data_IF_246697939541
#
_entry.id   IF_246697939541
#
_cell.length_a   1.000
_cell.length_b   1.000
_cell.length_c   1.000
_cell.angle_alpha   90.00
_cell.angle_beta   90.00
_cell.angle_gamma   90.00
#
_symmetry.space_group_name_H-M   'P 1'
#
loop_
_entity.id
_entity.type
_entity.pdbx_description
1 polymer ?
#
# COMPACT_ATOMS: atom_id res chain seq x y z
N UNK A 1 -5.22 -15.78 -2.38
CA UNK A 1 -4.19 -16.38 -0.33
C UNK A 1 -3.19 -15.89 -0.46
N UNK A 2 -3.27 -15.41 -0.01
CA UNK A 2 -2.02 -14.44 1.06
C UNK A 2 -1.06 -15.40 0.99
N UNK A 3 0.49 -14.60 -0.05
CA UNK A 3 1.38 -15.32 0.17
C UNK A 3 2.31 -15.55 1.53
N UNK A 4 2.97 -16.22 1.92
CA UNK A 4 3.94 -16.17 3.01
C UNK A 4 5.11 -16.10 2.88
N UNK A 5 5.37 -15.86 1.63
CA UNK A 5 6.68 -15.20 1.18
C UNK A 5 6.80 -14.04 0.72
N UNK A 6 5.80 -13.20 1.14
CA UNK A 6 5.96 -11.91 0.57
C UNK A 6 6.67 -10.87 1.81
N UNK A 7 7.59 -10.25 1.00
CA UNK A 7 8.08 -9.19 2.44
C UNK A 7 7.80 -8.00 1.48
N UNK A 8 7.07 -7.16 2.44
CA UNK A 8 6.28 -5.90 2.38
C UNK A 8 7.98 -4.73 1.63
N UNK A 9 8.24 -4.61 0.70
CA UNK A 9 9.08 -3.48 0.17
C UNK A 9 8.55 -1.96 0.25
N UNK A 10 9.63 -0.85 1.00
CA UNK A 10 9.37 0.19 0.54
C UNK A 10 9.52 1.19 -0.51
N UNK A 11 8.84 1.64 -1.44
CA UNK A 11 8.68 2.51 -2.38
C UNK A 11 8.96 3.73 -2.28
N UNK A 12 9.38 4.44 -2.55
CA UNK A 12 9.74 6.18 -2.43
C UNK A 12 8.73 7.13 -3.40
N UNK A 13 8.35 7.67 -3.36
CA UNK A 13 7.47 8.74 -3.66
C UNK A 13 8.38 9.85 -4.94
N UNK A 14 8.12 10.16 -6.02
CA UNK A 14 8.70 11.10 -6.63
C UNK A 14 9.40 12.14 -5.89
N UNK A 15 10.42 12.64 -6.08
CA UNK A 15 11.33 13.49 -5.12
C UNK A 15 11.18 13.25 -3.40
N UNK A 16 11.02 11.84 -3.07
CA UNK A 16 11.53 10.89 -2.03
C UNK A 16 10.69 11.99 -0.76
N UNK A 17 9.85 12.59 -0.59
CA UNK A 17 8.84 12.82 0.29
C UNK A 17 7.95 12.27 1.28
N UNK A 18 8.18 10.59 0.40
CA UNK A 18 7.16 9.57 1.40
C UNK A 18 7.90 8.42 0.86
N UNK A 19 7.58 7.48 1.78
CA UNK A 19 7.86 6.19 1.48
C UNK A 19 6.40 5.20 1.49
N UNK A 20 6.26 4.48 1.05
CA UNK A 20 4.65 3.40 0.85
C UNK A 20 4.80 2.07 0.54
N UNK A 21 4.25 0.86 1.58
CA UNK A 21 4.34 -0.41 1.01
C UNK A 21 2.95 -0.64 1.84
N UNK A 22 2.91 -2.30 1.17
CA UNK A 22 1.33 -2.79 1.76
C UNK A 22 1.91 -4.13 2.47
N UNK A 23 0.69 -4.29 2.98
CA UNK A 23 0.93 -5.59 3.94
C UNK A 23 -0.68 -6.02 4.18
N UNK A 24 -0.35 -7.45 4.23
CA UNK A 24 -1.76 -8.26 3.95
C UNK A 24 -2.06 -8.87 5.43
N UNK A 25 -1.17 -8.87 6.50
CA UNK A 25 -1.61 -9.95 7.62
C UNK A 25 -0.74 -8.98 9.16
N UNK A 26 -1.01 -9.50 9.98
CA UNK A 26 -0.44 -9.31 10.78
C UNK A 26 1.48 -9.48 11.32
N UNK A 27 2.04 -10.68 10.54
CA UNK A 27 3.46 -10.85 10.33
C UNK A 27 3.89 -10.29 9.52
N UNK A 28 3.20 -9.38 7.96
CA UNK A 28 4.08 -8.55 7.40
C UNK A 28 4.05 -7.09 8.09
N UNK A 29 3.15 -6.66 8.92
CA UNK A 29 2.84 -5.52 9.70
C UNK A 29 4.13 -5.50 10.19
N UNK A 30 4.20 -6.79 11.30
CA UNK A 30 5.34 -7.01 12.21
C UNK A 30 6.59 -6.57 11.71
N UNK A 31 6.74 -7.08 10.45
CA UNK A 31 8.36 -7.03 9.86
C UNK A 31 8.65 -5.53 9.71
N UNK A 32 7.69 -4.78 9.52
CA UNK A 32 8.15 -3.24 9.45
C UNK A 32 9.08 -2.60 10.67
N UNK A 33 8.12 -2.94 11.52
CA UNK A 33 8.76 -2.48 13.16
C UNK A 33 9.42 -3.56 13.65
N UNK A 34 10.95 -2.29 13.86
CA UNK A 34 12.06 -3.17 14.23
C UNK A 34 12.06 -3.29 15.92
N UNK A 35 11.19 -2.62 16.55
CA UNK A 35 11.46 -2.38 17.51
C UNK A 35 9.66 -3.40 18.40
N UNK A 36 9.90 -4.56 18.76
CA UNK A 36 9.10 -4.74 19.53
C UNK A 36 7.87 -3.87 20.28
N UNK A 37 8.30 -2.86 20.96
CA UNK A 37 7.53 -2.14 21.76
C UNK A 37 6.71 -1.36 21.04
N UNK A 38 6.99 -1.50 19.88
CA UNK A 38 5.87 -0.44 18.91
C UNK A 38 5.25 -1.35 17.99
N UNK A 39 4.74 -2.42 18.64
CA UNK A 39 3.57 -2.88 17.17
C UNK A 39 2.36 -2.79 17.46
N UNK A 40 1.84 -2.94 16.36
CA UNK A 40 0.68 -2.29 16.09
C UNK A 40 -0.28 -3.62 15.66
N UNK A 41 -1.58 -2.96 15.71
CA UNK A 41 -2.34 -4.45 15.58
C UNK A 41 -2.71 -3.51 13.99
N UNK A 42 -2.75 -5.30 13.08
CA UNK A 42 -3.03 -5.11 12.16
C UNK A 42 -5.01 -4.89 12.19
N UNK A 43 -5.65 -4.33 10.81
CA UNK A 43 -7.05 -3.89 10.92
C UNK A 43 -7.83 -4.58 10.89
N UNK A 44 -8.98 -4.54 11.61
CA UNK A 44 -10.05 -5.60 11.79
C UNK A 44 -10.61 -6.06 10.46
N UNK A 45 -10.84 -7.80 10.58
CA UNK A 45 -11.55 -8.48 9.85
C UNK A 45 -12.86 -7.91 9.17
N UNK A 46 -12.99 -7.92 7.72
CA UNK A 46 -14.15 -7.07 7.17
C UNK A 46 -14.09 -5.64 6.96
N UNK A 47 -13.11 -5.09 7.28
CA UNK A 47 -12.58 -3.98 6.64
C UNK A 47 -11.90 -4.26 5.57
N UNK A 48 -12.03 -3.30 4.46
CA UNK A 48 -11.53 -2.88 2.70
C UNK A 48 -9.94 -2.81 2.87
N UNK A 49 -9.62 -2.01 3.16
CA UNK A 49 -8.59 -1.35 2.90
C UNK A 49 -8.25 0.00 4.16
N UNK A 50 -7.28 0.17 4.27
CA UNK A 50 -7.04 1.28 5.19
C UNK A 50 -5.34 1.97 5.14
N UNK A 51 -5.09 2.89 4.97
CA UNK A 51 -3.54 3.50 5.32
C UNK A 51 -3.37 4.52 6.57
N UNK A 52 -2.09 4.16 6.97
CA UNK A 52 -2.25 4.55 8.23
C UNK A 52 -0.91 5.35 7.59
N UNK A 53 -0.59 6.88 8.41
CA UNK A 53 1.07 7.57 8.18
C UNK A 53 1.47 7.28 9.77
N UNK A 54 2.78 7.34 9.53
CA UNK A 54 3.70 7.31 10.47
C UNK A 54 5.45 8.09 9.91
N UNK A 55 5.61 8.50 10.86
CA UNK A 55 6.80 9.76 11.10
C UNK A 55 6.62 10.68 9.61
N UNK A 56 4.77 11.58 10.65
CA UNK A 56 4.64 12.93 10.03
C UNK A 56 4.19 12.82 8.80
N UNK A 57 3.99 11.35 8.54
CA UNK A 57 3.68 11.16 7.06
C UNK A 57 3.99 10.71 6.42
N UNK A 58 5.49 10.83 6.42
CA UNK A 58 6.63 9.59 5.59
C UNK A 58 6.99 8.91 4.86
N UNK A 59 6.09 8.22 6.23
CA UNK A 59 5.65 6.52 5.53
C UNK A 59 4.51 6.62 5.67
N UNK A 60 3.76 6.04 5.02
CA UNK A 60 2.71 5.52 4.78
C UNK A 60 2.40 3.63 4.23
N UNK A 61 1.55 3.12 5.16
CA UNK A 61 1.37 1.88 5.55
C UNK A 61 0.02 1.46 5.40
N UNK A 62 0.10 0.74 3.87
CA UNK A 62 -1.50 0.20 3.35
C UNK A 62 -2.11 -1.08 3.73
N UNK A 63 -2.70 -1.32 4.61
CA UNK A 63 -2.97 -2.52 5.06
C UNK A 63 -4.41 -2.79 3.93
N UNK A 64 -4.35 -4.12 3.70
CA UNK A 64 -5.35 -4.83 2.85
C UNK A 64 -5.31 -6.20 3.33
N UNK A 65 -6.47 -6.35 3.71
CA UNK A 65 -6.76 -8.07 4.14
C UNK A 65 -6.89 -9.34 3.57
N UNK A 66 -7.81 -10.01 3.48
CA UNK A 66 -8.11 -11.16 2.94
C UNK A 66 -9.06 -10.90 1.78
N UNK A 67 -8.45 -11.25 0.58
CA UNK A 67 -9.73 -10.80 -0.62
C UNK A 67 -10.22 -11.37 -0.95
N UNK A 68 -10.67 -13.19 -0.73
CA UNK A 68 -10.35 -14.71 -1.26
C UNK A 68 -11.82 -13.61 -1.47
N UNK A 69 -12.95 -12.86 -1.16
CA UNK A 69 -14.66 -12.97 -1.39
C UNK A 69 -14.84 -11.54 -2.54
N UNK A 70 -13.70 -11.38 -2.83
CA UNK A 70 -13.88 -10.19 -3.41
C UNK A 70 -12.99 -10.01 -5.24
N UNK A 71 -13.65 -9.72 -6.28
CA UNK A 71 -13.26 -9.26 -7.52
C UNK A 71 -12.06 -8.79 -7.18
N UNK A 72 -11.37 -8.94 -8.57
CA UNK A 72 -10.01 -8.04 -9.08
C UNK A 72 -10.45 -6.41 -8.97
N UNK A 73 -11.78 -6.36 -9.48
CA UNK A 73 -11.87 -4.41 -9.90
C UNK A 73 -12.46 -4.46 -8.23
N UNK A 74 -12.88 -4.89 -7.68
CA UNK A 74 -13.14 -4.23 -6.27
C UNK A 74 -11.61 -4.17 -5.46
N UNK A 75 -10.63 -5.13 -5.70
CA UNK A 75 -9.63 -4.71 -5.00
C UNK A 75 -8.96 -3.86 -5.51
N UNK A 76 -8.94 -3.76 -6.97
CA UNK A 76 -7.73 -2.14 -7.36
C UNK A 76 -8.93 -1.13 -6.97
N UNK A 77 -9.95 -1.01 -6.83
CA UNK A 77 -11.13 -0.02 -6.26
C UNK A 77 -10.41 0.73 -4.97
N UNK A 78 -10.01 -0.50 -3.97
CA UNK A 78 -9.54 -0.05 -2.80
C UNK A 78 -8.51 0.26 -2.47
N UNK A 79 -7.35 -0.20 -4.12
CA UNK A 79 -5.95 0.13 -3.52
C UNK A 79 -5.87 1.81 -4.50
N UNK A 80 -6.81 1.94 -5.08
CA UNK A 80 -6.62 3.10 -5.81
C UNK A 80 -6.88 4.16 -4.86
N UNK A 81 -8.35 3.92 -3.97
CA UNK A 81 -8.48 4.43 -3.09
C UNK A 81 -7.45 5.44 -2.17
N UNK A 82 -6.67 4.13 -2.06
CA UNK A 82 -5.68 4.18 -0.42
C UNK A 82 -4.63 5.22 -1.70
N UNK A 83 -4.61 5.22 -2.67
CA UNK A 83 -3.41 5.41 -3.42
C UNK A 83 -3.69 6.96 -3.65
N UNK A 84 -4.77 7.71 -3.58
CA UNK A 84 -5.30 9.19 -3.41
C UNK A 84 -4.87 9.25 -2.46
N UNK A 85 -5.13 8.77 -0.82
CA UNK A 85 -4.65 9.37 0.25
C UNK A 85 -2.99 9.28 0.39
N UNK A 86 -2.70 8.55 -0.26
CA UNK A 86 -0.84 8.67 -0.20
C UNK A 86 -0.96 10.13 -0.97
N UNK A 87 -1.54 10.07 -2.18
CA UNK A 87 -1.01 11.34 -2.66
C UNK A 87 -1.33 12.55 -1.83
N UNK A 88 -2.32 12.41 -1.58
CA UNK A 88 -3.14 13.60 -0.42
C UNK A 88 -2.04 13.89 0.64
N UNK A 89 -1.24 12.83 0.81
CA UNK A 89 -0.24 13.28 2.26
C UNK A 89 1.22 13.57 1.54
N UNK A 90 1.35 13.03 0.26
CA UNK A 90 2.45 13.72 -0.07
C UNK A 90 2.36 15.21 -1.02
N UNK A 91 1.03 15.53 -1.63
CA UNK A 91 1.04 16.45 -2.01
C UNK A 91 1.24 17.90 -0.39
N UNK A 92 0.66 17.61 0.97
CA UNK A 92 0.31 17.98 1.65
C UNK A 92 1.53 18.33 2.63
N UNK A 93 2.89 17.50 2.40
CA UNK A 93 4.39 17.52 2.68
C UNK A 93 5.26 18.48 1.54
N UNK A 94 4.91 18.12 0.34
CA UNK A 94 5.52 19.11 -0.40
C UNK A 94 4.85 20.64 -0.61
N UNK A 95 3.76 20.75 0.36
CA UNK A 95 3.31 22.03 0.51
C UNK A 95 3.01 22.84 -0.80
N UNK A 96 2.46 21.75 -1.84
CA UNK A 96 1.74 21.95 -2.54
C UNK A 96 0.18 22.08 -2.80
N UNK A 97 -0.62 23.48 -2.94
CA UNK A 97 -1.94 23.55 -3.12
C UNK A 97 -2.72 22.83 -4.26
N UNK A 98 -1.74 23.55 -5.46
CA UNK A 98 -2.22 23.36 -6.84
C UNK A 98 -1.41 23.07 -7.40
N UNK A 99 -1.05 21.28 -7.33
CA UNK A 99 0.18 21.06 -8.36
C UNK A 99 -0.87 21.17 -9.68
N UNK A 100 -0.15 21.23 -10.70
CA UNK A 100 -0.37 20.58 -12.52
C UNK A 100 -1.17 19.43 -12.22
N UNK A 101 -2.31 19.43 -12.91
CA UNK A 101 -2.99 18.27 -13.68
C UNK A 101 -2.86 17.14 -13.74
N UNK A 102 -1.57 17.13 -14.59
CA UNK A 102 -0.62 16.05 -15.21
C UNK A 102 0.26 15.36 -13.84
N UNK A 103 0.74 16.26 -13.48
CA UNK A 103 1.44 15.83 -12.63
C UNK A 103 0.81 14.94 -11.25
N UNK A 104 -0.09 15.60 -10.57
CA UNK A 104 -1.15 14.81 -9.99
C UNK A 104 -1.29 13.94 -10.52
N UNK A 105 -2.14 13.86 -12.11
CA UNK A 105 -2.55 12.27 -12.01
C UNK A 105 -1.38 11.40 -12.50
N UNK A 106 -0.05 11.69 -12.98
CA UNK A 106 0.55 10.86 -12.87
C UNK A 106 1.20 10.16 -11.48
N UNK A 107 1.22 11.02 -10.60
CA UNK A 107 1.55 10.55 -9.16
C UNK A 107 0.62 9.32 -8.66
N UNK A 108 -0.56 9.92 -9.00
CA UNK A 108 -1.86 9.26 -8.28
C UNK A 108 -1.50 7.38 -9.12
N UNK A 109 -1.21 7.41 -10.43
CA UNK A 109 -1.06 6.60 -11.44
C UNK A 109 0.12 5.64 -11.23
N UNK A 110 1.15 6.39 -10.52
CA UNK A 110 2.63 5.28 -10.12
C UNK A 110 2.19 4.70 -8.74
N UNK A 111 1.90 5.71 -7.75
CA UNK A 111 1.32 4.84 -6.36
C UNK A 111 0.71 3.95 -6.79
N UNK A 112 -0.65 3.96 -7.21
CA UNK A 112 -1.29 2.84 -7.34
C UNK A 112 -1.04 1.90 -8.40
N UNK A 113 -0.21 2.61 -9.16
CA UNK A 113 0.97 0.65 -9.98
C UNK A 113 1.39 0.03 -9.06
N UNK A 114 1.91 0.77 -7.78
CA UNK A 114 3.03 0.17 -6.93
C UNK A 114 1.88 -0.64 -6.17
N UNK A 115 0.98 -0.16 -5.72
CA UNK A 115 0.11 -0.59 -4.79
C UNK A 115 -1.02 -2.21 -5.62
N UNK A 116 -0.83 -2.00 -6.78
CA UNK A 116 -1.10 -3.31 -7.33
C UNK A 116 -0.32 -4.66 -7.57
N UNK A 117 1.31 -3.50 -8.41
CA UNK A 117 2.35 -4.64 -8.27
C UNK A 117 2.50 -5.39 -6.72
N UNK A 118 2.03 -4.69 -5.58
CA UNK A 118 2.58 -5.45 -4.67
C UNK A 118 1.39 -6.17 -3.95
N UNK A 119 0.46 -6.32 -4.15
CA UNK A 119 -1.23 -6.89 -3.93
C UNK A 119 -1.14 -8.05 -5.03
N UNK A 120 -0.49 -7.95 -5.71
CA UNK A 120 -0.23 -9.43 -6.54
C UNK A 120 1.09 -10.05 -6.80
N UNK A 121 2.03 -9.42 -5.97
CA UNK A 121 3.16 -10.07 -5.76
C UNK A 121 2.92 -10.96 -3.93
N UNK A 122 1.97 -10.33 -3.42
CA UNK A 122 1.37 -10.61 -1.93
C UNK A 122 0.53 -11.66 -1.94
N UNK A 123 0.44 -12.16 -3.52
CA UNK A 123 -1.15 -13.27 -3.50
C UNK A 123 -0.45 -14.65 -4.10
N UNK A 124 -0.97 -15.81 -3.13
CA UNK A 124 -0.32 -16.84 -4.09
C UNK A 124 -1.32 -17.69 -5.01
N UNK A 125 -0.74 -17.98 -5.84
CA UNK A 125 -1.51 -18.54 -6.85
C UNK A 125 -0.95 -19.61 -7.61
N UNK A 126 -1.54 -20.93 -8.25
CA UNK A 126 -1.18 -21.63 -9.18
C UNK A 126 -0.28 -20.99 -10.61
N UNK A 127 -0.59 -19.44 -10.78
CA UNK A 127 -0.10 -19.09 -12.06
C UNK A 127 0.94 -18.30 -11.65
N UNK A 128 1.37 -17.79 -10.88
CA UNK A 128 2.41 -17.44 -9.79
C UNK A 128 3.47 -18.43 -10.37
N UNK A 129 3.52 -19.53 -10.08
CA UNK A 129 4.18 -20.68 -10.20
C UNK A 129 4.67 -21.51 -11.81
N UNK A 130 3.52 -20.78 -12.88
CA UNK A 130 3.17 -21.47 -14.00
C UNK A 130 3.94 -20.21 -15.25
N UNK A 131 4.32 -19.31 -14.59
CA UNK A 131 4.95 -18.43 -15.31
C UNK A 131 6.35 -18.95 -15.68
N UNK A 132 7.02 -19.49 -15.00
CA UNK A 132 7.92 -19.65 -15.50
C UNK A 132 8.58 -20.26 -16.52
#
# INVERSE_FOLDING_TARGET
MISNNYVPEWHISPFEHSKYTLVRNQDQFDLLFDDMNDTQEFMHLGAGAQVDYYDGGKHCIVQLGDCSERTLIEVHGLLLHEAVHIWQRIKKLMGEKKPSTEFEAYSIQRIAQDLFSMFQESETDGMEKQTN
#
